data_IF_081868307426
#
_entry.id   IF_081868307426
#
_cell.length_a   1.000
_cell.length_b   1.000
_cell.length_c   1.000
_cell.angle_alpha   90.00
_cell.angle_beta   90.00
_cell.angle_gamma   90.00
#
_symmetry.space_group_name_H-M   'P 1'
#
loop_
_entity.id
_entity.type
_entity.pdbx_description
1 polymer ?
#
# COMPACT_ATOMS: atom_id res chain seq x y z
N UNK A 1 16.27 -20.37 -11.07
CA UNK A 1 14.91 -21.10 -10.76
C UNK A 1 14.46 -20.29 -10.12
N UNK A 2 13.15 -19.39 -11.24
CA UNK A 2 11.85 -18.37 -10.98
C UNK A 2 11.79 -18.21 -9.39
N UNK A 3 12.47 -16.66 -9.55
CA UNK A 3 11.63 -15.73 -8.36
C UNK A 3 11.18 -14.46 -9.22
N UNK A 4 9.91 -14.92 -9.18
CA UNK A 4 8.73 -14.16 -9.61
C UNK A 4 9.31 -13.34 -10.91
N UNK A 5 8.97 -13.45 -11.52
CA UNK A 5 9.66 -12.76 -13.10
C UNK A 5 7.73 -11.75 -12.77
N UNK A 6 8.04 -10.73 -13.42
CA UNK A 6 7.60 -9.72 -14.02
C UNK A 6 5.95 -9.51 -13.49
N UNK A 7 5.29 -8.85 -12.88
CA UNK A 7 4.64 -7.53 -13.16
C UNK A 7 5.33 -6.30 -12.81
N UNK A 8 5.66 -5.48 -13.75
CA UNK A 8 5.26 -4.33 -14.17
C UNK A 8 3.96 -3.99 -14.33
N UNK A 9 3.27 -4.02 -13.58
CA UNK A 9 1.38 -4.16 -13.35
C UNK A 9 1.07 -2.79 -14.35
N UNK A 10 0.87 -2.84 -15.72
CA UNK A 10 0.46 -1.77 -16.56
C UNK A 10 -0.97 -1.03 -15.62
N UNK A 11 -0.76 0.15 -15.53
CA UNK A 11 -1.25 1.14 -14.88
C UNK A 11 -2.85 0.81 -15.07
N UNK A 12 -3.04 0.15 -16.81
CA UNK A 12 -4.51 -0.42 -16.91
C UNK A 12 -5.30 -1.43 -15.80
N UNK A 13 -4.21 -2.06 -15.48
CA UNK A 13 -4.89 -3.13 -14.46
C UNK A 13 -5.01 -2.75 -13.05
N UNK A 14 -4.06 -1.71 -12.43
CA UNK A 14 -4.00 -1.56 -11.56
C UNK A 14 -5.67 -0.76 -11.10
N UNK A 15 -6.46 0.08 -12.62
CA UNK A 15 -6.88 0.93 -12.52
C UNK A 15 -8.34 -0.24 -13.00
N UNK A 16 -8.08 -1.33 -13.25
CA UNK A 16 -9.66 -2.41 -13.65
C UNK A 16 -9.29 -2.93 -11.94
N UNK A 17 -8.63 -3.11 -10.94
CA UNK A 17 -9.14 -3.19 -9.51
C UNK A 17 -9.41 -2.13 -9.39
N UNK A 18 -9.13 -0.94 -8.97
CA UNK A 18 -9.77 0.35 -8.72
C UNK A 18 -11.22 0.77 -9.24
N UNK A 19 -11.71 0.11 -10.37
CA UNK A 19 -12.77 0.07 -11.09
C UNK A 19 -13.98 -0.49 -10.55
N UNK A 20 -13.79 -1.60 -9.81
CA UNK A 20 -14.38 -2.43 -8.68
C UNK A 20 -15.20 -1.77 -8.18
N UNK A 21 -16.43 -1.63 -8.12
CA UNK A 21 -17.46 -0.64 -7.04
C UNK A 21 -17.47 -1.40 -5.40
N UNK A 22 -16.47 -1.68 -5.24
CA UNK A 22 -16.10 -2.41 -3.80
C UNK A 22 -16.77 -1.60 -2.73
N UNK A 23 -17.80 -0.82 -2.20
CA UNK A 23 -18.29 0.16 -1.43
C UNK A 23 -18.04 -0.30 0.02
N UNK A 24 -17.09 0.86 0.56
CA UNK A 24 -17.71 -0.04 2.22
C UNK A 24 -18.63 0.37 3.28
N UNK A 25 -19.38 -0.16 3.79
CA UNK A 25 -19.92 0.28 5.00
C UNK A 25 -19.28 0.96 6.15
N UNK A 26 -20.14 1.87 6.63
CA UNK A 26 -19.55 2.10 7.99
C UNK A 26 -20.96 2.83 8.68
N UNK A 27 -21.49 2.20 9.74
CA UNK A 27 -23.33 2.64 10.37
C UNK A 27 -23.94 2.78 8.94
N UNK A 28 -23.95 4.50 9.05
CA UNK A 28 -24.81 5.24 7.91
C UNK A 28 -23.61 6.13 6.64
N UNK A 29 -22.47 5.81 6.45
CA UNK A 29 -21.87 6.39 5.64
C UNK A 29 -21.73 4.90 4.34
N UNK A 30 -21.41 5.48 2.96
CA UNK A 30 -20.96 4.73 2.13
C UNK A 30 -20.37 5.39 1.69
N UNK A 31 -18.49 4.94 1.01
CA UNK A 31 -17.73 5.19 0.66
C UNK A 31 -16.85 4.10 -0.15
N UNK A 32 -16.17 4.61 -0.93
CA UNK A 32 -14.54 4.27 -1.69
C UNK A 32 -13.79 5.25 -1.95
N UNK A 33 -13.07 5.22 -1.04
CA UNK A 33 -12.18 6.06 -1.07
C UNK A 33 -11.01 4.89 -0.85
N UNK A 34 -10.09 4.88 -2.00
CA UNK A 34 -8.60 4.04 -2.58
C UNK A 34 -7.55 5.34 -2.34
N UNK A 35 -6.44 5.15 -2.11
CA UNK A 35 -4.81 5.81 -2.10
C UNK A 35 -4.05 5.02 -2.78
N UNK A 36 -3.85 4.90 -3.89
CA UNK A 36 -2.41 4.48 -4.39
C UNK A 36 -1.21 5.74 -4.10
N UNK A 37 -1.13 5.00 -2.45
CA UNK A 37 0.77 5.51 -2.06
C UNK A 37 1.96 4.87 -2.74
N UNK A 38 3.10 5.81 -3.07
CA UNK A 38 4.49 5.47 -3.39
C UNK A 38 5.24 5.61 -3.02
N UNK A 39 6.22 4.82 -2.38
CA UNK A 39 7.32 5.21 -1.41
C UNK A 39 8.50 4.94 -1.83
N UNK A 40 9.17 5.65 -2.42
CA UNK A 40 10.66 5.95 -3.05
C UNK A 40 11.60 5.98 -2.14
N UNK A 41 12.79 5.19 -2.10
CA UNK A 41 14.20 4.98 -1.28
C UNK A 41 14.54 6.60 -1.62
N UNK A 42 15.52 6.40 -0.82
CA UNK A 42 16.33 8.01 -0.80
C UNK A 42 17.55 7.89 -1.71
N UNK A 43 17.38 8.59 -3.12
CA UNK A 43 18.04 8.93 -4.02
C UNK A 43 17.99 7.69 -4.66
N UNK A 44 16.88 6.75 -4.68
CA UNK A 44 16.43 5.59 -5.35
C UNK A 44 17.10 4.85 -5.72
N UNK A 45 17.80 4.67 -4.40
CA UNK A 45 19.39 3.03 -4.21
C UNK A 45 18.24 1.98 -4.01
N UNK A 46 18.78 1.05 -4.89
CA UNK A 46 18.24 -0.16 -5.16
C UNK A 46 18.80 -1.22 -3.93
N UNK A 47 17.84 -0.60 -2.59
CA UNK A 47 18.26 -1.05 -1.25
C UNK A 47 17.09 -2.62 -0.43
N UNK A 48 15.61 -2.31 -1.38
CA UNK A 48 14.84 -3.14 -1.22
C UNK A 48 15.03 -4.52 -1.52
N UNK A 49 15.47 -5.58 -0.41
CA UNK A 49 15.53 -6.87 -0.80
C UNK A 49 13.82 -7.31 -0.78
N UNK A 50 13.82 -8.89 -1.59
CA UNK A 50 12.78 -9.78 -1.64
C UNK A 50 12.39 -10.06 0.02
N UNK A 51 13.30 -10.22 0.90
CA UNK A 51 12.75 -10.07 2.51
C UNK A 51 12.38 -8.93 2.97
N UNK A 52 13.02 -7.83 2.78
CA UNK A 52 12.16 -6.79 3.26
C UNK A 52 11.21 -6.52 2.74
N UNK A 53 11.31 -6.08 1.39
CA UNK A 53 9.59 -6.54 0.69
C UNK A 53 8.43 -7.10 1.30
N UNK A 54 8.93 -8.64 1.44
CA UNK A 54 7.88 -9.73 2.30
C UNK A 54 7.08 -8.99 3.49
N UNK A 55 8.50 -8.57 4.63
CA UNK A 55 8.32 -7.77 6.13
C UNK A 55 7.81 -6.68 5.77
N UNK A 56 8.03 -5.87 4.65
CA UNK A 56 7.29 -4.88 4.84
C UNK A 56 5.70 -4.46 4.58
N UNK A 57 5.42 -6.11 3.70
CA UNK A 57 3.75 -5.88 3.35
C UNK A 57 2.89 -6.58 4.29
N UNK A 58 3.88 -7.33 5.54
CA UNK A 58 3.11 -7.48 6.52
C UNK A 58 3.16 -6.58 7.89
N UNK A 59 3.77 -5.73 7.38
CA UNK A 59 3.45 -4.75 8.69
C UNK A 59 2.80 -3.69 8.19
N UNK A 60 2.56 -3.47 6.92
CA UNK A 60 1.68 -2.48 6.09
C UNK A 60 0.72 -3.01 6.47
N UNK A 61 0.28 -4.32 6.33
CA UNK A 61 -1.19 -4.94 6.85
C UNK A 61 -1.66 -4.82 8.26
N UNK A 62 -0.92 -5.55 9.00
CA UNK A 62 -1.11 -4.93 10.20
C UNK A 62 -1.20 -3.41 10.76
N UNK A 63 -0.27 -2.47 10.24
CA UNK A 63 -0.57 -1.02 10.44
C UNK A 63 -2.35 -0.46 9.74
N UNK A 64 -2.41 -1.02 8.55
CA UNK A 64 -3.85 -0.65 7.92
C UNK A 64 -4.68 -1.27 8.95
N UNK A 65 -4.46 -2.47 9.23
CA UNK A 65 -6.02 -2.83 10.18
C UNK A 65 -6.21 -2.06 11.39
N UNK A 66 -4.75 -1.83 11.80
CA UNK A 66 -5.05 -0.97 13.02
C UNK A 66 -5.73 -0.03 12.85
N UNK A 67 -5.92 0.74 11.88
CA UNK A 67 -6.16 2.15 11.16
C UNK A 67 -7.63 1.87 10.31
N UNK A 68 -8.13 1.02 10.96
CA UNK A 68 -9.69 0.42 9.93
C UNK A 68 -9.21 0.62 8.31
N UNK A 69 -8.54 0.37 7.84
CA UNK A 69 -8.21 0.09 6.45
C UNK A 69 -7.59 -1.10 6.17
N UNK A 70 -8.36 -1.23 4.61
CA UNK A 70 -7.93 -2.42 4.15
C UNK A 70 -6.83 -2.32 3.04
N UNK A 71 -5.83 -3.05 3.25
CA UNK A 71 -4.76 -3.31 1.91
C UNK A 71 -5.39 -4.14 0.67
N UNK A 72 -5.12 -3.95 -0.58
CA UNK A 72 -5.79 -3.89 -1.79
C UNK A 72 -4.36 -4.30 -2.47
N UNK A 73 -3.96 -4.07 -2.56
CA UNK A 73 -2.83 -4.18 -3.28
C UNK A 73 -1.39 -3.46 -2.55
N UNK A 74 -0.42 -4.20 -2.71
CA UNK A 74 1.00 -4.10 -2.79
C UNK A 74 1.97 -4.42 -3.86
N UNK A 75 2.57 -3.60 -3.91
CA UNK A 75 3.96 -4.10 -5.44
C UNK A 75 5.47 -3.51 -4.82
N UNK A 76 6.45 -4.56 -4.60
CA UNK A 76 7.24 -3.71 -4.33
C UNK A 76 8.63 -3.94 -5.45
N UNK A 77 9.39 -2.98 -5.76
CA UNK A 77 10.57 -3.09 -6.81
C UNK A 77 11.60 -2.76 -5.74
N UNK A 78 13.01 -2.35 -6.40
CA UNK A 78 14.40 -2.70 -5.55
C UNK A 78 14.15 -1.35 -4.91
N UNK A 79 13.95 -0.13 -5.49
CA UNK A 79 14.11 1.37 -5.09
C UNK A 79 12.60 1.93 -4.71
N UNK A 80 11.56 0.99 -4.68
CA UNK A 80 10.21 1.99 -4.70
C UNK A 80 9.16 1.04 -4.51
N UNK A 81 8.40 0.84 -3.48
CA UNK A 81 7.17 0.48 -3.13
C UNK A 81 5.74 0.94 -3.41
N UNK A 82 5.00 0.02 -3.77
CA UNK A 82 3.40 0.93 -4.26
C UNK A 82 2.79 0.19 -3.53
N UNK A 83 1.55 0.77 -2.87
CA UNK A 83 0.97 0.28 -1.42
C UNK A 83 -0.66 0.80 -2.39
N UNK A 84 -1.63 0.27 -2.61
CA UNK A 84 -2.80 0.43 -2.90
C UNK A 84 -3.84 0.20 -1.60
N UNK A 85 -4.10 0.97 -0.91
CA UNK A 85 -5.67 1.08 0.12
C UNK A 85 -6.36 1.86 0.45
N UNK A 86 -7.48 1.13 1.10
CA UNK A 86 -8.87 1.20 0.79
C UNK A 86 -9.22 2.60 2.36
N UNK A 87 -9.82 3.65 2.71
CA UNK A 87 -9.88 4.10 3.86
C UNK A 87 -11.10 4.31 4.33
N UNK A 88 -11.46 5.07 5.08
CA UNK A 88 -12.93 5.47 5.82
C UNK A 88 -12.75 7.43 5.60
N UNK A 89 -13.56 7.85 5.37
CA UNK A 89 -13.53 8.99 5.55
C UNK A 89 -13.49 9.90 6.23
N UNK A 90 -13.75 9.28 7.84
CA UNK A 90 -13.28 9.55 9.23
C UNK A 90 -11.95 9.92 9.49
N UNK A 91 -11.12 9.06 8.65
CA UNK A 91 -9.35 8.97 8.84
C UNK A 91 -8.93 10.05 8.17
N UNK A 92 -8.09 10.89 8.62
CA UNK A 92 -7.33 11.98 8.16
C UNK A 92 -5.82 11.46 7.62
N UNK A 93 -6.37 11.28 6.38
CA UNK A 93 -5.29 11.17 5.05
C UNK A 93 -3.93 11.13 5.43
N UNK A 94 -3.69 12.21 6.05
CA UNK A 94 -2.32 12.85 6.26
C UNK A 94 -1.63 12.13 7.50
N UNK A 95 -2.30 11.90 8.79
CA UNK A 95 -1.96 11.06 9.92
C UNK A 95 -1.89 9.69 9.37
N UNK A 96 -2.69 9.05 8.71
CA UNK A 96 -1.86 8.02 8.44
C UNK A 96 -1.12 7.45 7.30
N UNK A 97 -0.62 8.81 6.53
CA UNK A 97 0.56 9.08 5.77
C UNK A 97 2.01 9.02 6.33
N UNK A 98 1.82 10.32 6.91
CA UNK A 98 2.81 10.04 8.26
C UNK A 98 3.30 9.00 9.07
N UNK A 99 2.19 8.26 9.89
CA UNK A 99 2.24 6.70 10.63
C UNK A 99 3.08 6.00 9.66
N UNK A 100 2.17 5.36 8.56
CA UNK A 100 3.00 4.57 7.21
C UNK A 100 4.65 5.12 7.40
N UNK A 101 4.99 6.06 6.87
CA UNK A 101 6.62 6.43 6.38
C UNK A 101 7.42 6.41 8.23
N UNK A 102 6.92 7.05 9.12
CA UNK A 102 7.01 6.84 10.51
C UNK A 102 7.68 4.88 10.41
N UNK A 103 6.43 4.38 10.61
CA UNK A 103 7.05 2.71 10.73
C UNK A 103 7.78 2.21 9.83
N UNK A 104 7.38 2.42 8.33
CA UNK A 104 8.48 1.62 7.40
C UNK A 104 9.68 2.54 7.85
N UNK A 105 10.07 3.41 7.95
CA UNK A 105 11.53 4.31 7.87
C UNK A 105 12.32 4.04 9.33
N UNK A 106 12.03 3.07 9.97
CA UNK A 106 12.74 2.70 11.19
C UNK A 106 12.82 0.99 11.15
N UNK A 107 12.28 0.20 10.53
CA UNK A 107 12.39 -1.18 10.10
C UNK A 107 13.28 -1.32 9.02
N UNK A 108 14.23 -1.99 9.48
CA UNK A 108 15.35 -2.23 8.58
C UNK A 108 15.25 -3.50 7.24
#
# INVERSE_FOLDING_TARGET
>A
MSVAAAKYTDSSRVFGKLVRNDFVHKGREVSDLKVHHVLTTKYRRKAFTAEMLARLHNILEELLLKWDCQLVEFNGESDQVHVLFQYHRDIALSNLVNNIKSVTSRLP
#
